data_IF_867216310366
#
_entry.id   IF_867216310366
#
_cell.length_a   1.000
_cell.length_b   1.000
_cell.length_c   1.000
_cell.angle_alpha   90.00
_cell.angle_beta   90.00
_cell.angle_gamma   90.00
#
_symmetry.space_group_name_H-M   'P 1'
#
loop_
_entity.id
_entity.type
_entity.pdbx_description
1 polymer ?
#
# COMPACT_ATOMS: atom_id res chain seq x y z
N UNK A 1 -0.09 5.58 -20.30
CA UNK A 1 0.14 5.89 -18.59
C UNK A 1 -0.80 6.04 -18.38
N UNK A 2 -1.51 4.49 -17.35
CA UNK A 2 -2.25 4.59 -16.78
C UNK A 2 -2.56 5.74 -15.38
N UNK A 3 -3.47 6.53 -15.57
CA UNK A 3 -3.06 7.76 -14.42
C UNK A 3 -3.86 6.50 -13.08
N UNK A 4 -2.69 7.01 -12.19
CA UNK A 4 -2.65 6.07 -10.73
C UNK A 4 -4.65 6.55 -10.63
N UNK A 5 -5.77 6.30 -9.90
CA UNK A 5 -6.42 6.67 -9.55
C UNK A 5 -6.51 7.85 -8.11
N UNK A 6 -6.55 8.96 -8.56
CA UNK A 6 -6.96 9.84 -6.93
C UNK A 6 -7.49 9.16 -6.05
N UNK A 7 -6.56 8.53 -4.69
CA UNK A 7 -6.33 7.91 -3.76
C UNK A 7 -6.64 8.80 -2.51
N UNK A 8 -8.44 8.91 -1.62
CA UNK A 8 -8.11 9.54 -0.56
C UNK A 8 -7.50 8.88 0.87
N UNK A 9 -6.40 9.55 1.10
CA UNK A 9 -5.77 9.64 2.25
C UNK A 9 -5.67 10.24 3.75
N UNK A 10 -5.71 10.16 4.70
CA UNK A 10 -5.53 10.48 5.77
C UNK A 10 -4.24 10.57 6.83
N UNK A 11 -3.70 11.36 6.94
CA UNK A 11 -2.64 11.26 7.99
C UNK A 11 -3.09 11.65 9.53
N UNK A 12 -2.59 10.17 10.36
CA UNK A 12 -2.83 10.96 11.79
C UNK A 12 -1.61 10.43 12.79
N UNK A 13 -1.84 11.17 14.01
CA UNK A 13 -0.79 11.17 14.99
C UNK A 13 0.45 12.00 14.71
N UNK A 14 0.57 12.97 15.68
CA UNK A 14 1.58 13.95 16.25
C UNK A 14 2.57 13.11 16.40
N UNK A 15 3.43 12.58 17.51
CA UNK A 15 4.58 11.43 17.30
C UNK A 15 4.42 10.29 16.66
N UNK A 16 3.08 9.30 16.16
CA UNK A 16 3.54 8.10 16.06
C UNK A 16 2.57 8.49 14.56
N UNK A 17 3.63 8.97 13.27
CA UNK A 17 2.69 8.99 12.20
C UNK A 17 2.31 7.75 11.20
N UNK A 18 1.28 7.66 11.04
CA UNK A 18 0.59 7.12 9.95
C UNK A 18 0.14 7.41 9.26
N UNK A 19 -0.24 6.68 7.85
CA UNK A 19 -1.35 6.87 7.04
C UNK A 19 -2.72 6.01 6.41
N UNK A 20 -3.68 6.51 6.64
CA UNK A 20 -4.79 5.55 6.54
C UNK A 20 -5.21 6.02 5.03
N UNK A 21 -5.55 5.07 4.28
CA UNK A 21 -5.79 4.76 2.72
C UNK A 21 -6.98 4.14 2.52
N UNK A 22 -7.88 4.85 1.68
CA UNK A 22 -9.62 4.46 1.59
C UNK A 22 -9.58 4.27 0.07
N UNK A 23 -9.80 3.02 -0.18
CA UNK A 23 -9.86 2.41 -1.62
C UNK A 23 -11.51 2.06 -1.77
N UNK A 24 -11.68 2.67 -3.53
CA UNK A 24 -12.75 1.71 -3.99
C UNK A 24 -12.56 1.01 -4.50
N UNK A 25 -13.72 0.59 -4.70
CA UNK A 25 -13.76 -1.17 -5.26
C UNK A 25 -13.31 -1.21 -6.56
N UNK A 26 -12.00 -2.11 -6.21
CA UNK A 26 -11.07 -2.53 -7.65
C UNK A 26 -9.72 -1.47 -7.65
N UNK A 27 -9.87 -0.65 -6.58
CA UNK A 27 -8.67 0.20 -6.54
C UNK A 27 -7.62 -0.66 -5.46
N UNK A 28 -6.24 -0.33 -5.73
CA UNK A 28 -4.95 -1.18 -5.47
C UNK A 28 -4.12 -0.03 -4.73
N UNK A 29 -3.48 -0.56 -3.96
CA UNK A 29 -2.32 0.09 -3.30
C UNK A 29 -1.22 -0.68 -3.35
N UNK A 30 -0.04 -0.54 -3.65
CA UNK A 30 1.62 -0.65 -3.75
C UNK A 30 2.32 -0.02 -2.00
N UNK A 31 2.17 -1.01 -1.36
CA UNK A 31 3.13 -0.44 -0.06
C UNK A 31 4.20 -1.62 0.11
N UNK A 32 5.23 -0.81 0.92
CA UNK A 32 6.59 -1.35 1.42
C UNK A 32 6.14 -2.78 2.22
N UNK A 33 6.54 -3.68 2.40
CA UNK A 33 6.53 -4.49 3.58
C UNK A 33 6.92 -3.87 4.91
N UNK A 34 6.23 -4.54 5.36
CA UNK A 34 6.23 -3.99 7.03
C UNK A 34 5.85 -2.43 7.16
N UNK A 35 5.36 -1.78 5.91
CA UNK A 35 4.59 -0.45 6.27
C UNK A 35 3.15 -0.71 6.87
N UNK A 36 2.40 -1.65 6.63
CA UNK A 36 1.33 -1.92 7.00
C UNK A 36 1.19 -1.62 8.42
N UNK A 37 0.09 -0.90 9.35
CA UNK A 37 -0.32 -0.96 10.73
C UNK A 37 -1.37 -2.14 10.75
N UNK A 38 -2.73 -1.65 9.71
CA UNK A 38 -3.76 -2.30 9.97
C UNK A 38 -4.39 -2.42 8.78
N UNK A 39 -5.65 -3.21 8.40
CA UNK A 39 -5.85 -3.15 7.30
C UNK A 39 -7.65 -3.74 8.10
N UNK A 40 -8.59 -3.59 6.59
CA UNK A 40 -10.22 -3.79 7.07
C UNK A 40 -10.41 -5.44 6.50
N UNK A 41 -10.93 -5.95 7.10
CA UNK A 41 -11.32 -7.40 6.65
C UNK A 41 -12.05 -7.66 5.16
N UNK A 42 -12.47 -6.35 4.62
CA UNK A 42 -12.75 -6.58 3.01
C UNK A 42 -11.94 -6.58 2.03
N UNK A 43 -10.47 -5.79 2.22
CA UNK A 43 -9.59 -5.68 1.85
C UNK A 43 -8.36 -7.13 1.37
N UNK A 44 -7.91 -7.29 0.68
CA UNK A 44 -7.15 -8.54 0.07
C UNK A 44 -5.94 -7.84 -0.12
N UNK A 45 -4.97 -8.98 0.71
CA UNK A 45 -3.54 -8.78 0.53
C UNK A 45 -2.66 -9.49 -0.26
N UNK A 46 -2.08 -9.44 -0.85
CA UNK A 46 -1.08 -10.21 -1.90
C UNK A 46 0.53 -9.71 -1.76
N UNK A 47 1.46 -10.68 -1.33
CA UNK A 47 2.88 -10.23 -1.08
C UNK A 47 3.60 -11.05 -2.24
N UNK A 48 3.72 -9.44 -2.76
CA UNK A 48 4.89 -10.30 -3.94
C UNK A 48 6.63 -9.90 -3.69
N UNK A 49 6.72 -11.51 -3.52
CA UNK A 49 8.06 -10.86 -3.13
C UNK A 49 9.14 -11.09 -4.84
N UNK A 50 9.10 -9.83 -5.29
CA UNK A 50 10.08 -9.58 -6.27
C UNK A 50 11.10 -8.74 -6.26
N UNK A 51 12.26 -8.65 -6.84
CA UNK A 51 13.21 -8.39 -6.85
C UNK A 51 13.25 -6.60 -7.86
N UNK A 52 13.09 -5.64 -7.10
CA UNK A 52 12.49 -3.67 -7.67
C UNK A 52 13.92 -3.51 -8.04
N UNK A 53 14.81 -4.30 -8.59
CA UNK A 53 15.86 -4.00 -9.05
C UNK A 53 15.61 -3.91 -10.79
N UNK A 54 15.84 -3.08 -11.93
CA UNK A 54 16.50 -2.09 -11.82
C UNK A 54 15.17 -0.94 -11.36
N UNK A 55 15.53 -0.58 -10.14
CA UNK A 55 16.83 -0.11 -9.12
C UNK A 55 16.41 -0.03 -7.87
N UNK A 56 17.78 -0.60 -6.90
CA UNK A 56 17.62 -0.07 -5.76
C UNK A 56 16.80 -1.32 -4.52
N UNK A 57 17.06 -2.50 -4.60
CA UNK A 57 17.83 -3.21 -3.37
C UNK A 57 16.66 -3.07 -2.00
N UNK A 58 15.65 -4.46 -2.35
CA UNK A 58 15.99 -5.57 -1.29
C UNK A 58 14.86 -4.88 -0.35
N UNK A 59 13.69 -5.02 -0.73
CA UNK A 59 12.33 -4.41 0.18
C UNK A 59 10.95 -5.18 -0.53
N UNK A 60 10.39 -6.24 0.15
CA UNK A 60 9.35 -6.73 -0.50
C UNK A 60 8.42 -6.06 -1.45
N UNK A 61 7.38 -6.00 -1.74
CA UNK A 61 6.09 -5.58 -2.58
C UNK A 61 5.17 -6.15 -1.91
N UNK A 62 4.50 -5.21 -1.06
CA UNK A 62 3.18 -5.64 -0.66
C UNK A 62 2.02 -4.99 -1.81
N UNK A 63 1.27 -5.70 -2.64
CA UNK A 63 0.24 -5.76 -2.84
C UNK A 63 -1.17 -5.72 -1.91
N UNK A 64 -2.27 -4.55 -1.67
CA UNK A 64 -3.25 -4.60 -1.41
C UNK A 64 -4.30 -4.05 -2.47
N UNK A 65 -5.26 -5.78 -2.61
CA UNK A 65 -6.50 -5.66 -3.31
C UNK A 65 -8.03 -5.41 -3.22
N UNK A 66 -9.07 -5.13 -3.56
CA UNK A 66 -10.18 -4.94 -2.81
C UNK A 66 -10.88 -5.65 -3.74
#
# INVERSE_FOLDING_TARGET
MAKAHEIDYQIYGDDMQFVEISLDPGETVIAEAGAMVYMDGDIQFETILGTGSEREKGKGLSLIHI
#
